data_IF_028054543599
#
_entry.id   IF_028054543599
#
_cell.length_a   1.000
_cell.length_b   1.000
_cell.length_c   1.000
_cell.angle_alpha   90.00
_cell.angle_beta   90.00
_cell.angle_gamma   90.00
#
_symmetry.space_group_name_H-M   'P 1'
#
loop_
_entity.id
_entity.type
_entity.pdbx_description
1 polymer ?
#
# COMPACT_ATOMS: atom_id res chain seq x y z
N UNK A 1 -21.85 12.13 -7.75
CA UNK A 1 -22.61 11.12 -6.59
C UNK A 1 -22.27 11.80 -5.47
N UNK A 2 -20.97 11.81 -4.67
CA UNK A 2 -20.57 12.56 -3.85
C UNK A 2 -20.65 13.82 -3.82
N UNK A 3 -20.24 14.74 -5.02
CA UNK A 3 -20.32 15.81 -4.91
C UNK A 3 -21.07 16.82 -4.52
N UNK A 4 -22.58 16.21 -5.20
CA UNK A 4 -24.03 16.81 -5.22
C UNK A 4 -24.45 16.79 -3.18
N UNK A 5 -23.70 15.79 -2.60
CA UNK A 5 -23.85 15.33 -1.13
C UNK A 5 -23.15 16.53 -0.48
N UNK A 6 -22.04 16.58 -1.14
CA UNK A 6 -21.69 17.70 -0.51
C UNK A 6 -21.58 18.72 -0.12
N UNK A 7 -22.57 19.15 -1.63
CA UNK A 7 -22.98 20.59 -1.80
C UNK A 7 -24.26 20.81 -0.39
N UNK A 8 -24.96 19.69 -0.71
CA UNK A 8 -26.33 20.18 0.28
C UNK A 8 -26.06 20.12 1.75
N UNK A 9 -24.71 19.54 2.14
CA UNK A 9 -24.37 19.28 3.81
C UNK A 9 -24.14 20.74 3.82
N UNK A 10 -23.36 21.36 3.12
CA UNK A 10 -22.75 23.14 3.22
C UNK A 10 -23.84 23.86 3.60
N UNK A 11 -24.65 23.36 2.70
CA UNK A 11 -26.18 24.38 2.78
C UNK A 11 -26.29 24.35 4.22
N UNK A 12 -26.33 23.33 5.10
CA UNK A 12 -26.92 22.82 6.15
C UNK A 12 -26.17 23.48 7.66
N UNK A 13 -24.60 23.02 7.07
CA UNK A 13 -23.83 23.19 8.62
C UNK A 13 -22.92 23.54 7.77
N UNK A 14 -21.74 24.21 8.23
CA UNK A 14 -20.48 24.55 7.89
C UNK A 14 -19.50 23.17 8.25
N UNK A 15 -20.01 22.13 8.81
CA UNK A 15 -19.42 21.35 10.15
C UNK A 15 -18.78 20.46 9.20
N UNK A 16 -19.17 20.05 7.53
CA UNK A 16 -19.27 18.63 7.32
C UNK A 16 -18.19 18.54 6.16
N UNK A 17 -17.49 19.27 5.40
CA UNK A 17 -16.37 19.24 4.65
C UNK A 17 -16.06 18.23 4.55
N UNK A 18 -15.59 17.77 6.12
CA UNK A 18 -14.84 16.65 6.19
C UNK A 18 -14.41 15.50 4.87
N UNK A 19 -15.78 15.45 4.98
CA UNK A 19 -16.48 14.60 4.30
C UNK A 19 -16.08 14.52 2.89
N UNK A 20 -16.18 15.68 2.44
CA UNK A 20 -15.21 15.80 0.87
C UNK A 20 -14.20 15.98 0.71
N UNK A 21 -13.26 15.60 1.82
CA UNK A 21 -11.66 15.88 1.23
C UNK A 21 -10.79 14.35 1.05
N UNK A 22 -9.73 14.34 0.82
CA UNK A 22 -9.06 13.13 0.88
C UNK A 22 -9.02 11.85 -0.04
N UNK A 23 -8.56 11.93 -1.03
CA UNK A 23 -8.71 10.95 -1.81
C UNK A 23 -7.40 9.72 -0.83
N UNK A 24 -6.83 10.44 -0.08
CA UNK A 24 -5.91 9.24 0.72
C UNK A 24 -5.92 9.60 1.75
N UNK A 25 -4.82 8.45 1.91
CA UNK A 25 -4.82 7.81 3.54
C UNK A 25 -3.41 7.45 3.81
N UNK A 26 -3.12 7.62 5.01
CA UNK A 26 -1.50 6.79 5.22
C UNK A 26 -1.85 5.76 6.18
N UNK A 27 -1.41 4.55 5.57
CA UNK A 27 -1.71 2.96 5.96
C UNK A 27 -0.44 2.33 6.17
N UNK A 28 0.06 1.65 7.16
CA UNK A 28 1.13 1.20 7.43
C UNK A 28 1.12 -0.42 6.48
N UNK A 29 2.29 -0.37 6.28
CA UNK A 29 2.29 -1.78 5.06
C UNK A 29 2.42 -3.09 5.61
N UNK A 30 2.10 -3.15 6.58
CA UNK A 30 1.50 -4.27 6.99
C UNK A 30 -0.06 -4.86 6.69
N UNK A 31 -0.64 -3.70 7.04
CA UNK A 31 -2.02 -2.92 6.65
C UNK A 31 -2.17 -3.25 5.49
N UNK A 32 -1.49 -2.46 4.42
CA UNK A 32 -2.20 -2.50 2.85
C UNK A 32 -1.22 -4.06 2.12
N UNK A 33 -0.45 -4.84 3.21
CA UNK A 33 -0.50 -6.13 2.74
C UNK A 33 -1.32 -6.84 2.81
N UNK A 34 -1.85 -7.49 4.00
CA UNK A 34 -2.48 -8.23 4.30
C UNK A 34 -4.27 -7.83 3.29
N UNK A 35 -4.44 -6.27 3.22
CA UNK A 35 -6.05 -6.16 2.41
C UNK A 35 -5.51 -6.57 1.06
N UNK A 36 -4.23 -6.96 0.57
CA UNK A 36 -3.71 -6.77 -0.97
C UNK A 36 -4.14 -8.66 -1.58
N UNK A 37 -4.35 -9.38 -0.13
CA UNK A 37 -4.46 -11.04 -0.38
C UNK A 37 -5.64 -11.20 -1.07
N UNK A 38 -5.81 -11.87 -2.37
CA UNK A 38 -6.89 -12.07 -2.59
C UNK A 38 -7.77 -10.97 -3.45
N UNK A 39 -6.41 -10.14 -4.42
CA UNK A 39 -6.61 -8.79 -4.98
C UNK A 39 -6.03 -8.87 -5.97
N UNK A 40 -6.02 -8.18 -6.92
CA UNK A 40 -5.21 -7.83 -8.13
C UNK A 40 -3.56 -7.12 -7.70
N UNK A 41 -2.87 -7.48 -8.43
CA UNK A 41 -1.38 -7.04 -8.11
C UNK A 41 -1.15 -5.62 -8.03
N UNK A 42 -2.24 -5.37 -9.31
CA UNK A 42 -2.22 -3.31 -9.49
C UNK A 42 -2.22 -2.62 -8.09
N UNK A 43 -3.02 -3.25 -7.22
CA UNK A 43 -3.09 -2.02 -6.25
C UNK A 43 -1.83 -2.06 -5.37
N UNK A 44 -0.90 -3.21 -5.04
CA UNK A 44 0.40 -2.95 -4.65
C UNK A 44 0.89 -2.14 -5.59
N UNK A 45 1.11 -2.08 -6.58
CA UNK A 45 1.60 -1.05 -7.71
C UNK A 45 1.47 0.16 -7.38
N UNK A 46 0.39 0.32 -7.64
CA UNK A 46 0.37 2.09 -7.21
C UNK A 46 0.31 2.42 -5.73
N UNK A 47 0.33 1.57 -4.76
CA UNK A 47 1.39 2.03 -3.63
C UNK A 47 2.24 1.97 -3.07
N UNK A 48 3.11 1.03 -3.84
CA UNK A 48 4.49 0.91 -3.83
C UNK A 48 5.46 1.72 -5.11
N UNK A 49 4.74 1.67 -6.20
CA UNK A 49 5.44 1.51 -7.52
C UNK A 49 5.97 0.41 -8.39
N UNK A 50 6.81 0.52 -9.28
CA UNK A 50 7.16 -0.86 -9.91
C UNK A 50 8.12 -2.02 -8.59
N UNK A 51 7.77 -3.51 -8.75
CA UNK A 51 8.71 -4.00 -8.06
C UNK A 51 9.36 -4.77 -8.90
N UNK A 52 10.28 -5.32 -8.16
CA UNK A 52 11.55 -5.79 -8.74
C UNK A 52 10.71 -7.39 -8.86
N UNK A 53 10.92 -8.66 -9.77
CA UNK A 53 9.92 -9.46 -10.15
C UNK A 53 11.69 -10.24 -9.93
N UNK A 54 11.87 -11.50 -9.27
CA UNK A 54 12.64 -12.51 -8.43
C UNK A 54 12.41 -13.83 -8.66
N UNK A 55 11.22 -14.25 -9.36
CA UNK A 55 10.84 -15.66 -9.34
C UNK A 55 9.42 -15.77 -10.67
N UNK A 56 10.08 -17.09 -11.25
CA UNK A 56 8.61 -16.80 -12.06
C UNK A 56 8.65 -18.62 -12.45
N UNK A 57 7.17 -19.36 -12.26
CA UNK A 57 7.12 -20.49 -12.35
C UNK A 57 5.86 -20.13 -13.51
N UNK A 58 5.85 -21.64 -13.88
CA UNK A 58 3.97 -21.87 -14.72
C UNK A 58 2.81 -21.18 -14.01
N UNK A 59 3.12 -21.56 -12.61
CA UNK A 59 1.78 -21.06 -11.50
C UNK A 59 1.81 -20.12 -11.25
N UNK A 60 2.97 -19.17 -10.89
CA UNK A 60 3.47 -18.09 -9.51
C UNK A 60 4.60 -17.20 -10.25
N UNK A 61 4.29 -16.15 -9.75
CA UNK A 61 5.19 -14.96 -9.76
C UNK A 61 5.36 -14.50 -8.33
N UNK A 62 6.58 -14.36 -8.00
CA UNK A 62 7.17 -13.37 -6.58
C UNK A 62 7.94 -12.08 -7.22
N UNK A 63 7.31 -10.91 -6.69
CA UNK A 63 7.55 -9.64 -6.57
C UNK A 63 8.41 -9.47 -5.36
N UNK A 64 9.10 -8.30 -5.34
CA UNK A 64 9.68 -7.62 -4.30
C UNK A 64 9.73 -6.23 -4.12
N UNK A 65 9.23 -5.73 -3.78
CA UNK A 65 9.22 -4.31 -3.10
C UNK A 65 10.24 -3.93 -1.94
N UNK A 66 11.29 -2.99 -1.73
CA UNK A 66 12.04 -2.59 -1.17
C UNK A 66 11.59 -1.09 -0.41
N UNK A 67 10.73 -1.04 0.51
CA UNK A 67 10.49 0.15 1.51
C UNK A 67 11.09 0.61 2.27
N UNK A 68 12.05 2.18 1.79
CA UNK A 68 13.12 2.31 2.90
C UNK A 68 12.49 3.22 3.34
N UNK A 69 13.24 3.18 4.79
CA UNK A 69 12.67 4.00 5.96
C UNK A 69 14.29 3.72 6.61
N UNK A 70 14.15 5.34 7.09
CA UNK A 70 15.49 5.93 8.17
C UNK A 70 15.53 5.77 9.58
N UNK A 71 15.35 5.37 10.48
CA UNK A 71 14.81 5.41 11.79
C UNK A 71 15.89 6.48 12.30
N UNK A 72 15.57 7.35 13.31
CA UNK A 72 16.53 8.39 14.22
C UNK A 72 17.42 7.73 14.37
N UNK A 73 19.02 8.56 14.17
CA UNK A 73 20.05 7.43 14.56
C UNK A 73 20.38 6.63 13.85
N UNK A 74 20.03 6.50 12.71
CA UNK A 74 20.55 5.22 12.08
C UNK A 74 21.55 5.49 11.40
N UNK A 75 22.36 4.46 10.82
CA UNK A 75 23.86 4.52 9.90
C UNK A 75 23.08 4.70 8.29
N UNK A 76 24.48 5.17 7.75
CA UNK A 76 24.26 5.24 6.17
C UNK A 76 23.73 3.75 5.83
N UNK A 77 22.84 3.67 4.88
CA UNK A 77 22.63 2.36 4.50
C UNK A 77 21.23 2.33 4.34
N UNK A 78 20.87 0.99 4.07
CA UNK A 78 19.68 0.76 3.69
C UNK A 78 18.64 0.45 4.77
N UNK A 79 17.62 0.97 5.17
CA UNK A 79 16.93 0.13 6.22
C UNK A 79 15.49 0.72 5.52
N UNK A 80 14.83 -0.43 5.83
CA UNK A 80 13.32 -0.50 5.85
C UNK A 80 12.69 -1.67 5.87
N UNK A 81 11.76 -2.02 5.13
CA UNK A 81 10.83 -3.29 4.83
C UNK A 81 11.19 -3.56 3.63
N UNK A 82 11.54 -5.10 3.69
CA UNK A 82 10.99 -5.47 2.04
C UNK A 82 9.92 -6.50 2.59
N UNK A 83 9.08 -6.67 1.33
CA UNK A 83 7.83 -6.96 1.18
C UNK A 83 7.87 -8.05 -0.38
N UNK A 84 7.64 -9.22 0.21
CA UNK A 84 7.63 -10.22 -1.17
C UNK A 84 6.35 -10.82 -0.95
N UNK A 85 6.19 -10.65 -2.60
CA UNK A 85 4.41 -10.69 -2.46
C UNK A 85 4.44 -11.85 -3.66
N UNK A 86 3.35 -13.30 -3.77
CA UNK A 86 3.28 -14.14 -4.36
C UNK A 86 2.45 -14.18 -4.96
N UNK A 87 1.94 -14.23 -5.93
CA UNK A 87 1.24 -14.21 -7.49
C UNK A 87 0.92 -14.92 -8.08
N UNK A 88 -0.75 -15.16 -8.47
CA UNK A 88 -1.40 -16.45 -9.14
C UNK A 88 -0.81 -15.74 -10.67
N UNK A 89 -0.11 -16.83 -11.14
CA UNK A 89 0.73 -15.98 -13.14
C UNK A 89 -0.72 -15.98 -13.94
N UNK A 90 -1.77 -16.38 -13.59
CA UNK A 90 -2.48 -16.75 -14.07
C UNK A 90 -3.88 -15.18 -14.33
N UNK A 91 -4.03 -15.44 -12.93
CA UNK A 91 -4.95 -14.29 -12.87
C UNK A 91 -4.37 -12.79 -12.22
N UNK A 92 -3.10 -13.06 -11.60
CA UNK A 92 -2.47 -11.86 -10.93
C UNK A 92 -2.57 -11.42 -10.03
N UNK A 93 -3.33 -11.83 -9.12
CA UNK A 93 -3.88 -11.98 -7.67
C UNK A 93 -2.91 -11.96 -7.17
N UNK A 94 -2.94 -11.36 -5.86
CA UNK A 94 -2.13 -11.71 -4.69
C UNK A 94 -2.43 -13.02 -3.96
N UNK A 95 -1.76 -14.19 -3.84
CA UNK A 95 -2.18 -15.13 -2.83
C UNK A 95 -1.47 -15.48 -1.54
N UNK A 96 0.09 -14.50 -1.47
CA UNK A 96 0.19 -14.43 -0.34
C UNK A 96 1.08 -13.54 -0.15
N UNK A 97 2.17 -12.96 1.07
CA UNK A 97 3.26 -11.59 1.43
C UNK A 97 3.96 -12.06 2.64
N UNK A 98 5.25 -11.83 2.29
CA UNK A 98 6.05 -12.08 3.68
C UNK A 98 6.81 -10.67 3.62
N UNK A 99 6.95 -10.15 4.89
CA UNK A 99 7.41 -8.83 5.03
C UNK A 99 8.93 -9.05 5.93
N UNK A 100 9.72 -8.45 5.90
CA UNK A 100 11.00 -8.73 6.60
C UNK A 100 11.71 -7.71 6.92
N UNK A 101 12.27 -6.90 8.21
CA UNK A 101 13.01 -5.92 8.42
C UNK A 101 14.57 -5.80 7.90
N UNK A 102 15.24 -4.75 7.32
CA UNK A 102 16.03 -4.13 6.35
C UNK A 102 16.80 -3.49 7.58
N UNK A 103 17.90 -3.72 7.65
CA UNK A 103 18.87 -2.51 8.52
C UNK A 103 17.94 -2.36 10.21
N UNK A 104 17.67 -1.54 10.06
CA UNK A 104 17.14 -0.89 11.50
C UNK A 104 15.84 -0.09 11.16
N UNK A 105 15.45 -0.41 10.06
CA UNK A 105 14.22 -0.17 9.65
C UNK A 105 13.29 -1.42 10.30
N UNK A 106 11.88 -1.03 10.24
CA UNK A 106 11.04 -1.79 10.41
C UNK A 106 9.84 -1.50 9.92
N UNK A 107 8.80 -2.80 9.34
CA UNK A 107 7.73 -2.85 8.43
C UNK A 107 7.07 -2.17 8.86
N UNK A 108 6.48 -2.11 10.52
CA UNK A 108 5.18 -1.82 11.22
C UNK A 108 5.54 -0.16 11.09
N UNK A 109 6.48 0.44 10.96
CA UNK A 109 6.66 1.52 11.17
C UNK A 109 6.99 2.44 9.39
N UNK A 110 6.78 1.88 8.71
CA UNK A 110 6.46 2.24 6.99
C UNK A 110 5.19 2.53 6.92
N UNK A 111 4.88 3.74 6.12
CA UNK A 111 3.61 4.35 5.74
C UNK A 111 3.59 4.45 4.10
N UNK A 112 2.66 4.08 4.03
CA UNK A 112 2.39 4.90 2.55
C UNK A 112 0.90 5.17 2.62
N UNK A 113 0.94 6.56 1.63
CA UNK A 113 -0.09 7.08 1.25
C UNK A 113 -0.92 6.55 -0.21
N UNK A 114 -1.97 6.25 0.28
CA UNK A 114 -2.53 5.36 -0.76
C UNK A 114 -3.83 6.17 -1.09
N UNK A 115 -4.20 6.27 -2.86
CA UNK A 115 -5.60 6.42 -2.86
C UNK A 115 -6.93 5.52 -2.54
N UNK A 116 -7.70 6.42 -1.66
CA UNK A 116 -8.91 5.52 -1.11
C UNK A 116 -9.72 5.87 -2.29
N UNK A 117 -10.21 4.58 -2.79
CA UNK A 117 -11.71 4.89 -3.75
C UNK A 117 -12.86 5.25 -3.00
N UNK A 118 -13.43 6.31 -3.68
CA UNK A 118 -14.89 6.37 -3.21
C UNK A 118 -15.65 5.28 -3.94
N UNK A 119 -16.43 5.10 -2.87
CA UNK A 119 -17.83 4.13 -2.99
C UNK A 119 -19.06 4.64 -2.55
#
# INVERSE_FOLDING_TARGET
>A
MSRAFCIALLAAAAVTSAGCHSAYAVRPVPRIAADSVGKPIGRLREAFGQPRKIDTTPTKEVYVWFLPEKPAGAPVGFHGCEMEVTVDARSEHVLGYSLSNVGWGKCPEVARKIRVAER
#
